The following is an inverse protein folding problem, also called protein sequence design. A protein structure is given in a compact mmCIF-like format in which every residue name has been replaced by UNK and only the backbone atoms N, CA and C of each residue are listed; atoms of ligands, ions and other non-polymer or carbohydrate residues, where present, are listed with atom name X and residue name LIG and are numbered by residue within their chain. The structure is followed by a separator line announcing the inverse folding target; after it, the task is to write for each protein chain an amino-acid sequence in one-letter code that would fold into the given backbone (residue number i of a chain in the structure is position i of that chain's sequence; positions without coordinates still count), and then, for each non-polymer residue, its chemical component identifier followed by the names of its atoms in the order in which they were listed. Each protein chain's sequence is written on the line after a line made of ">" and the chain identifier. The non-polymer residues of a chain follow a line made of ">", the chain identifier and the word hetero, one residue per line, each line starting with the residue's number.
data_IF_870211707953
#
_entry.id   IF_870211707953
#
_cell.length_a   1.000
_cell.length_b   1.000
_cell.length_c   1.000
_cell.angle_alpha   90.00
_cell.angle_beta   90.00
_cell.angle_gamma   90.00
#
_symmetry.space_group_name_H-M   'P 1'
#
loop_
_entity.id
_entity.type
_entity.pdbx_description
1 polymer ?
#
# COMPACT_ATOMS: atom_id res chain seq x y z
N UNK A 1 -0.48 -6.88 -2.59
CA UNK A 1 0.65 -7.83 -2.37
C UNK A 1 0.85 -8.95 -3.35
N UNK A 2 -0.20 -9.70 -3.84
CA UNK A 2 -0.21 -10.85 -4.82
C UNK A 2 0.53 -9.98 -6.00
N UNK A 3 -0.46 -9.42 -6.92
CA UNK A 3 -0.15 -8.71 -8.26
C UNK A 3 1.80 -8.59 -8.34
N UNK A 4 1.77 -7.78 -7.20
CA UNK A 4 3.46 -7.55 -7.23
C UNK A 4 4.38 -8.41 -6.62
N UNK A 5 3.91 -9.80 -6.40
CA UNK A 5 4.89 -10.73 -5.99
C UNK A 5 5.15 -10.12 -4.18
N UNK A 6 4.94 -9.76 -3.63
CA UNK A 6 5.52 -8.68 -2.11
C UNK A 6 3.91 -9.88 -1.12
N UNK A 7 3.73 -10.93 -1.95
CA UNK A 7 3.53 -12.24 -0.36
C UNK A 7 4.70 -12.82 -0.08
N UNK A 8 5.32 -12.65 1.32
CA UNK A 8 6.35 -13.66 1.95
C UNK A 8 6.46 -15.35 1.50
N UNK A 9 5.16 -15.95 1.30
CA UNK A 9 5.74 -16.75 0.65
C UNK A 9 5.12 -16.80 -0.94
N UNK A 10 5.32 -15.89 -1.18
CA UNK A 10 4.89 -16.27 -3.26
C UNK A 10 4.18 -17.28 -3.57
N UNK A 11 2.73 -17.48 -2.80
CA UNK A 11 2.14 -18.55 -3.24
C UNK A 11 0.59 -17.41 -3.62
N UNK A 12 0.25 -17.66 -4.35
CA UNK A 12 -1.18 -16.79 -4.86
C UNK A 12 -1.87 -17.34 -4.08
N UNK A 13 -3.14 -16.59 -3.17
CA UNK A 13 -3.74 -16.41 -2.32
C UNK A 13 -5.08 -16.71 -2.56
N UNK A 14 -5.40 -15.32 -3.69
CA UNK A 14 -6.78 -15.17 -3.97
C UNK A 14 -6.63 -15.65 -5.77
N UNK A 15 -5.65 -15.85 -6.18
CA UNK A 15 -5.81 -16.49 -7.57
C UNK A 15 -5.01 -17.43 -8.08
N UNK A 16 -5.24 -17.92 -9.19
CA UNK A 16 -4.03 -19.15 -9.77
C UNK A 16 -3.39 -18.61 -10.80
N UNK A 17 -1.83 -18.89 -10.78
CA UNK A 17 -1.01 -19.12 -11.52
C UNK A 17 -1.01 -19.76 -12.99
N UNK A 18 -2.14 -21.00 -12.83
CA UNK A 18 -2.43 -21.76 -13.77
C UNK A 18 -3.66 -21.06 -14.69
N UNK A 19 -4.07 -20.32 -14.39
CA UNK A 19 -5.31 -19.36 -14.85
C UNK A 19 -6.62 -20.70 -14.25
N UNK A 20 -6.82 -21.13 -13.08
CA UNK A 20 -7.61 -22.36 -13.04
C UNK A 20 -8.41 -21.33 -12.10
N UNK A 21 -9.87 -21.60 -11.54
CA UNK A 21 -10.87 -21.07 -10.78
C UNK A 21 -10.42 -20.87 -9.30
N UNK A 22 -9.09 -22.29 -9.16
CA UNK A 22 -9.30 -22.05 -7.75
C UNK A 22 -7.69 -21.55 -7.30
N UNK A 23 -7.99 -20.79 -6.56
CA UNK A 23 -6.22 -20.36 -6.20
C UNK A 23 -5.54 -21.39 -5.61
N UNK A 24 -4.12 -20.70 -5.76
CA UNK A 24 -2.67 -21.43 -5.47
C UNK A 24 -2.82 -22.27 -4.26
N UNK A 25 -3.00 -21.27 -3.44
CA UNK A 25 -2.85 -21.80 -2.15
C UNK A 25 -3.17 -23.52 -1.84
N UNK A 26 -4.76 -23.49 -2.28
CA UNK A 26 -5.11 -24.81 -2.24
C UNK A 26 -3.82 -26.42 -3.02
N UNK A 27 -3.59 -25.60 -3.44
CA UNK A 27 -2.34 -26.90 -4.25
C UNK A 27 -0.75 -26.67 -2.77
N UNK A 28 -0.65 -25.14 -2.75
CA UNK A 28 0.67 -25.01 -2.68
C UNK A 28 0.75 -24.57 -0.96
N UNK A 29 -0.35 -24.34 -0.23
CA UNK A 29 0.05 -24.11 1.55
C UNK A 29 0.71 -24.84 2.05
N UNK A 30 1.06 -26.57 1.81
CA UNK A 30 2.01 -26.61 2.33
C UNK A 30 3.17 -26.54 2.26
N UNK A 31 4.37 -25.61 1.13
CA UNK A 31 5.22 -24.71 1.13
C UNK A 31 5.02 -23.19 2.03
N UNK A 32 3.96 -22.73 2.54
CA UNK A 32 4.12 -22.18 3.35
C UNK A 32 3.90 -22.30 5.12
N UNK A 33 4.28 -21.38 5.92
CA UNK A 33 4.46 -21.57 7.21
C UNK A 33 3.25 -20.63 7.80
N UNK A 34 1.87 -21.74 7.70
CA UNK A 34 0.51 -21.40 8.25
C UNK A 34 0.08 -22.35 9.32
N UNK A 35 -0.28 -21.16 10.64
CA UNK A 35 -0.82 -21.96 11.43
C UNK A 35 -2.19 -22.71 11.15
N UNK A 36 -2.34 -23.92 10.36
CA UNK A 36 -3.14 -24.74 10.46
C UNK A 36 -2.70 -26.17 10.51
N UNK A 37 -4.09 -26.81 10.62
CA UNK A 37 -3.48 -28.09 10.87
C UNK A 37 -3.68 -29.08 9.04
N UNK A 38 -2.72 -29.40 8.81
CA UNK A 38 -2.31 -29.95 7.88
C UNK A 38 -3.31 -31.28 7.42
N UNK A 39 -3.44 -31.72 8.58
CA UNK A 39 -4.58 -33.18 8.03
C UNK A 39 -5.80 -33.18 7.96
N UNK A 40 -6.69 -32.01 8.83
CA UNK A 40 -7.58 -31.56 8.39
C UNK A 40 -7.74 -31.05 7.29
N UNK A 41 -7.29 -29.98 6.56
CA UNK A 41 -6.98 -29.00 5.29
C UNK A 41 -6.82 -30.64 4.27
N UNK A 42 -5.74 -31.66 4.29
CA UNK A 42 -5.69 -32.13 3.31
C UNK A 42 -7.17 -33.02 3.34
N UNK A 43 -7.50 -33.44 4.37
CA UNK A 43 -9.20 -35.11 3.99
C UNK A 43 -9.99 -33.47 3.45
N UNK A 44 -10.24 -32.03 4.05
CA UNK A 44 -10.86 -31.18 3.21
C UNK A 44 -11.05 -31.55 1.59
N UNK A 45 -10.53 -31.09 1.48
CA UNK A 45 -9.35 -31.15 -0.06
C UNK A 45 -9.88 -32.55 -0.81
N UNK A 46 -9.32 -33.66 -0.17
CA UNK A 46 -9.84 -34.98 -0.40
C UNK A 46 -11.39 -34.84 -0.75
N UNK A 47 -12.30 -34.73 -0.01
CA UNK A 47 -13.73 -34.44 0.47
C UNK A 47 -14.39 -33.90 -1.33
N UNK A 48 -13.48 -33.03 -1.62
CA UNK A 48 -13.83 -31.78 -2.35
C UNK A 48 -14.46 -30.25 -1.40
N UNK A 49 -14.24 -30.40 -0.34
CA UNK A 49 -14.60 -29.46 0.28
C UNK A 49 -13.99 -28.06 0.51
N UNK A 50 -13.37 -27.86 -0.84
CA UNK A 50 -12.35 -26.86 -1.25
C UNK A 50 -12.87 -25.34 -0.50
N UNK A 51 -14.46 -24.99 -0.39
CA UNK A 51 -14.49 -23.63 0.11
C UNK A 51 -13.80 -23.90 1.34
N UNK A 52 -14.31 -24.68 2.16
CA UNK A 52 -14.00 -24.86 3.75
C UNK A 52 -12.29 -24.66 3.61
N UNK A 53 -11.72 -25.53 3.28
CA UNK A 53 -10.57 -25.71 3.39
C UNK A 53 -9.56 -24.44 2.88
N UNK A 54 -9.92 -23.81 1.76
CA UNK A 54 -9.65 -22.23 1.27
C UNK A 54 -10.13 -21.37 2.44
N UNK A 55 -11.43 -21.17 2.97
CA UNK A 55 -11.20 -20.49 4.42
C UNK A 55 -10.90 -20.81 5.28
N UNK A 56 -10.61 -21.97 6.04
CA UNK A 56 -9.15 -21.68 7.48
C UNK A 56 -7.90 -21.83 6.39
N UNK A 57 -7.45 -21.91 5.16
CA UNK A 57 -6.03 -21.41 4.55
C UNK A 57 -6.13 -19.43 4.68
N UNK A 58 -7.12 -18.92 3.85
CA UNK A 58 -7.39 -17.35 3.81
C UNK A 58 -7.66 -16.81 5.38
N UNK A 59 -7.99 -17.60 5.95
CA UNK A 59 -8.46 -16.89 7.34
C UNK A 59 -6.54 -17.31 8.39
N UNK A 60 -6.10 -18.25 8.09
CA UNK A 60 -4.52 -18.23 8.54
C UNK A 60 -3.32 -17.74 7.48
N UNK A 61 -3.73 -16.99 6.58
CA UNK A 61 -2.65 -16.46 5.75
C UNK A 61 -2.69 -14.84 6.40
N UNK A 62 -4.66 -14.44 6.40
CA UNK A 62 -4.45 -13.09 7.36
C UNK A 62 -3.87 -13.11 8.60
N UNK A 63 -3.83 -14.06 9.63
CA UNK A 63 -3.50 -13.94 10.82
C UNK A 63 -1.43 -14.09 10.99
N UNK A 64 -1.14 -14.62 9.58
CA UNK A 64 0.49 -14.75 9.41
C UNK A 64 0.98 -13.07 8.89
N UNK A 65 0.00 -12.32 8.13
CA UNK A 65 0.44 -11.27 7.54
C UNK A 65 0.12 -10.01 8.85
N UNK A 66 -0.77 -10.38 9.89
CA UNK A 66 -1.28 -9.68 11.09
C UNK A 66 0.33 -9.49 11.74
N UNK A 67 1.25 -10.69 11.66
CA UNK A 67 2.49 -10.42 12.53
C UNK A 67 3.61 -9.63 11.55
N UNK A 68 3.49 -9.48 10.73
CA UNK A 68 4.05 -8.20 9.60
C UNK A 68 3.57 -6.77 9.73
N UNK A 69 2.37 -7.16 9.42
CA UNK A 69 1.32 -5.76 9.03
C UNK A 69 0.01 -5.48 9.99
N UNK A 70 0.24 -5.52 11.00
CA UNK A 70 -0.95 -5.58 12.64
C UNK A 70 -1.62 -4.32 12.55
N UNK A 71 -1.05 -3.65 11.61
CA UNK A 71 -2.32 -2.40 11.41
C UNK A 71 -3.27 -2.35 10.34
N UNK A 72 -2.74 -3.43 9.38
CA UNK A 72 -3.59 -3.63 8.58
C UNK A 72 -4.71 -4.79 8.54
N UNK A 73 -3.90 -5.84 8.69
CA UNK A 73 -4.66 -7.42 9.17
C UNK A 73 -4.44 -7.36 10.92
N UNK A 74 -5.94 -7.55 10.69
CA UNK A 74 -6.34 -7.92 12.39
C UNK A 74 -6.71 -9.19 12.61
N UNK A 75 -6.21 -9.74 13.45
CA UNK A 75 -6.37 -11.14 14.36
C UNK A 75 -7.59 -11.79 13.69
N UNK A 76 -8.08 -12.42 13.03
CA UNK A 76 -9.36 -12.99 13.23
C UNK A 76 -9.11 -14.23 13.78
N UNK A 77 -10.42 -14.55 14.34
CA UNK A 77 -10.52 -15.59 15.39
C UNK A 77 -11.87 -16.13 15.09
N UNK A 78 -12.25 -17.03 15.81
CA UNK A 78 -13.52 -17.89 16.02
C UNK A 78 -14.61 -17.01 15.67
N UNK A 79 -14.96 -16.10 16.16
CA UNK A 79 -16.20 -15.10 15.96
C UNK A 79 -16.32 -14.77 14.57
N UNK A 80 -15.08 -14.19 14.26
CA UNK A 80 -14.79 -12.83 13.26
C UNK A 80 -14.81 -13.46 12.06
N UNK A 81 -14.22 -15.21 12.59
CA UNK A 81 -14.43 -16.04 10.60
C UNK A 81 -15.70 -15.86 10.36
N UNK A 82 -16.71 -16.01 11.47
CA UNK A 82 -18.10 -15.76 11.18
C UNK A 82 -18.31 -14.98 10.32
N UNK A 83 -18.20 -13.94 10.10
CA UNK A 83 -18.00 -12.86 9.49
C UNK A 83 -17.65 -12.67 7.63
N UNK A 84 -16.75 -13.94 8.03
CA UNK A 84 -16.36 -14.11 5.81
C UNK A 84 -17.73 -14.47 5.54
N UNK A 85 -17.83 -14.48 4.36
CA UNK A 85 -18.83 -14.69 3.64
C UNK A 85 -18.65 -15.81 3.33
N UNK A 86 -19.63 -16.39 2.44
CA UNK A 86 -19.98 -17.68 2.04
C UNK A 86 -19.76 -17.99 0.36
N UNK A 87 -19.35 -18.73 -0.42
CA UNK A 87 -18.83 -18.81 -1.24
C UNK A 87 -17.57 -18.35 -2.06
N UNK A 88 -16.49 -17.75 -1.31
CA UNK A 88 -15.37 -17.16 -1.65
C UNK A 88 -14.82 -17.40 -2.71
N UNK A 89 -15.00 -18.64 -3.29
CA UNK A 89 -14.10 -19.60 -4.50
C UNK A 89 -15.46 -19.49 -5.60
N UNK A 90 -16.57 -18.33 -5.40
CA UNK A 90 -17.62 -18.71 -6.56
C UNK A 90 -16.76 -17.75 -7.28
N UNK A 91 -17.48 -17.77 -8.67
CA UNK A 91 -16.66 -16.89 -9.91
C UNK A 91 -17.64 -15.48 -9.88
N UNK A 92 -19.27 -15.52 -8.80
CA UNK A 92 -19.68 -14.69 -8.80
C UNK A 92 -19.33 -13.53 -7.96
N UNK A 93 -18.75 -14.38 -7.21
CA UNK A 93 -18.08 -13.49 -5.79
C UNK A 93 -16.89 -12.77 -5.98
N UNK A 94 -17.20 -11.56 -4.66
CA UNK A 94 -16.45 -10.49 -4.53
C UNK A 94 -14.84 -10.53 -5.09
N UNK A 95 -14.18 -11.71 -4.51
CA UNK A 95 -12.85 -12.03 -4.91
C UNK A 95 -12.14 -12.36 -6.28
N UNK A 96 -13.45 -13.17 -6.91
CA UNK A 96 -13.00 -13.31 -8.48
C UNK A 96 -13.61 -11.93 -9.44
N UNK A 97 -14.05 -11.24 -8.93
CA UNK A 97 -14.92 -9.68 -9.50
C UNK A 97 -13.50 -8.68 -9.82
N UNK A 98 -12.61 -9.00 -8.55
CA UNK A 98 -11.64 -8.03 -8.43
C UNK A 98 -10.57 -8.90 -8.94
N UNK A 99 -10.14 -9.89 -9.10
CA UNK A 99 -9.26 -10.42 -9.72
C UNK A 99 -9.38 -10.72 -11.28
N UNK A 100 -10.59 -10.74 -12.21
CA UNK A 100 -10.73 -10.92 -13.38
C UNK A 100 -10.81 -9.53 -14.00
N UNK A 101 -11.09 -8.28 -13.04
CA UNK A 101 -10.96 -6.58 -13.59
C UNK A 101 -9.55 -6.35 -13.29
N UNK A 102 -9.41 -6.97 -15.06
CA UNK A 102 -7.91 -6.19 -15.73
C UNK A 102 -7.35 -4.67 -15.16
N UNK A 103 -8.32 -3.75 -15.16
CA UNK A 103 -8.20 -1.91 -15.07
C UNK A 103 -7.70 -2.26 -13.98
N UNK A 104 -8.13 -2.67 -12.38
CA UNK A 104 -7.95 -2.27 -11.36
C UNK A 104 -6.78 -3.29 -11.20
N UNK A 105 -6.37 -4.69 -11.50
CA UNK A 105 -5.49 -5.35 -10.95
C UNK A 105 -4.42 -4.66 -11.80
N UNK A 106 -4.10 -4.12 -13.16
CA UNK A 106 -3.34 -2.81 -13.55
C UNK A 106 -3.51 -1.70 -12.94
N UNK A 107 -4.55 -1.21 -11.86
CA UNK A 107 -4.05 -0.06 -11.31
C UNK A 107 -3.44 -0.33 -9.94
N UNK A 108 -3.02 -1.49 -9.60
CA UNK A 108 -2.42 -2.00 -8.45
C UNK A 108 -0.91 -2.30 -8.49
N UNK A 109 -0.47 -2.15 -10.12
CA UNK A 109 1.15 -1.83 -10.29
C UNK A 109 1.60 -0.57 -9.94
N UNK A 110 0.74 0.77 -9.51
CA UNK A 110 1.31 1.30 -8.97
C UNK A 110 1.60 1.83 -7.50
N UNK A 111 2.49 2.40 -6.89
CA UNK A 111 3.16 2.41 -5.68
C UNK A 111 1.87 3.34 -4.89
N UNK A 112 1.16 4.40 -5.57
CA UNK A 112 0.13 5.29 -4.75
C UNK A 112 -1.10 4.84 -4.90
N UNK A 113 -1.49 3.34 -4.92
CA UNK A 113 -2.77 2.85 -4.97
C UNK A 113 -3.17 2.96 -3.33
N UNK A 114 -2.00 2.42 -2.49
CA UNK A 114 -2.64 2.70 -1.11
C UNK A 114 -2.36 3.81 -0.23
N UNK A 115 -1.99 5.05 -1.13
CA UNK A 115 -2.38 6.47 -0.91
C UNK A 115 -3.65 6.75 -1.11
N UNK A 116 -4.15 6.45 -2.34
CA UNK A 116 -5.58 6.80 -2.56
C UNK A 116 -6.42 6.02 -2.08
N UNK A 117 -6.57 4.73 -1.79
CA UNK A 117 -7.12 3.88 -0.08
C UNK A 117 -7.36 4.71 0.68
N UNK A 118 -6.00 5.21 1.54
CA UNK A 118 -5.91 6.53 2.53
C UNK A 118 -6.66 7.66 2.15
N UNK A 119 -7.09 8.07 1.05
CA UNK A 119 -7.20 9.66 0.65
C UNK A 119 -9.02 9.13 1.14
N UNK A 120 -9.53 8.22 0.18
CA UNK A 120 -10.49 7.51 0.32
C UNK A 120 -11.15 7.73 1.45
N UNK A 121 -10.89 6.48 2.46
CA UNK A 121 -11.05 6.22 4.08
C UNK A 121 -11.40 7.38 4.82
N UNK A 122 -9.99 8.55 4.42
CA UNK A 122 -10.19 10.26 5.25
C UNK A 122 -10.77 10.85 4.48
N UNK A 123 -12.09 10.40 3.07
CA UNK A 123 -12.46 11.77 2.21
C UNK A 123 -13.59 12.12 3.02
N UNK A 124 -15.26 11.72 4.00
CA UNK A 124 -16.15 12.27 4.50
C UNK A 124 -15.45 12.59 5.63
N UNK A 125 -14.15 12.30 6.58
CA UNK A 125 -13.73 13.50 7.51
C UNK A 125 -13.26 14.98 7.55
N UNK A 126 -12.23 14.26 5.98
CA UNK A 126 -12.05 15.72 5.35
C UNK A 126 -13.04 16.45 4.87
N UNK A 127 -14.08 16.20 3.88
CA UNK A 127 -14.67 16.93 3.74
C UNK A 127 -15.59 17.98 4.83
N UNK A 128 -15.80 17.48 5.62
CA UNK A 128 -16.76 17.61 7.17
C UNK A 128 -16.12 18.57 7.39
N UNK A 129 -14.77 18.71 7.76
CA UNK A 129 -13.46 20.17 8.26
C UNK A 129 -13.68 20.67 7.44
N UNK A 130 -12.92 20.76 5.82
CA UNK A 130 -13.59 21.82 4.74
C UNK A 130 -14.67 21.99 4.98
N UNK A 131 -16.08 21.27 4.82
CA UNK A 131 -16.64 22.42 4.94
C UNK A 131 -17.08 23.64 6.15
N UNK A 132 -16.50 23.42 7.42
CA UNK A 132 -16.29 23.88 8.50
C UNK A 132 -15.56 25.23 8.64
N UNK A 133 -14.47 24.90 7.79
CA UNK A 133 -13.34 26.06 7.32
C UNK A 133 -13.86 26.86 6.53
N UNK A 134 -14.78 26.41 5.53
CA UNK A 134 -15.40 27.30 4.73
C UNK A 134 -16.40 28.31 5.36
N UNK A 135 -16.38 27.72 6.28
CA UNK A 135 -17.59 28.56 7.18
C UNK A 135 -17.01 29.58 8.22
N UNK A 136 -16.21 29.79 8.19
CA UNK A 136 -14.84 30.55 8.86
C UNK A 136 -15.00 29.98 10.42
N UNK A 137 -15.19 28.52 10.74
CA UNK A 137 -15.45 27.66 11.91
C UNK A 137 -14.05 27.04 11.81
N UNK A 138 -13.20 27.51 13.49
CA UNK A 138 -12.11 26.65 13.69
C UNK A 138 -11.91 25.02 13.72
N UNK A 139 -11.39 24.57 13.33
CA UNK A 139 -10.84 23.07 13.42
C UNK A 139 -10.71 22.66 14.89
N UNK A 140 -11.42 21.49 15.18
CA UNK A 140 -11.11 20.79 16.36
C UNK A 140 -9.59 20.15 16.66
N UNK A 141 -8.87 19.79 17.68
CA UNK A 141 -7.65 19.30 17.30
C UNK A 141 -8.21 17.72 17.16
N UNK A 142 -9.16 17.00 17.12
CA UNK A 142 -9.80 16.08 16.71
C UNK A 142 -9.75 15.65 14.88
N UNK A 143 -9.95 17.13 14.57
CA UNK A 143 -10.13 17.33 13.41
C UNK A 143 -8.90 17.85 12.24
N UNK A 144 -7.81 18.03 12.90
CA UNK A 144 -6.72 18.54 12.48
C UNK A 144 -6.15 17.47 11.49
N UNK A 145 -5.75 16.11 12.45
CA UNK A 145 -5.15 14.95 11.06
C UNK A 145 -5.95 15.13 9.58
N UNK A 146 -7.56 15.04 9.53
CA UNK A 146 -8.36 15.10 8.45
C UNK A 146 -7.78 15.98 7.45
N UNK A 147 -7.69 17.21 8.10
CA UNK A 147 -7.40 17.91 7.27
C UNK A 147 -5.85 18.54 6.74
N UNK A 148 -4.66 17.81 7.36
CA UNK A 148 -3.28 17.75 7.26
C UNK A 148 -2.66 16.57 6.95
N UNK A 149 -3.19 15.51 6.83
CA UNK A 149 -2.35 14.22 6.44
C UNK A 149 -2.72 13.89 5.20
N UNK A 150 -2.26 14.23 4.41
CA UNK A 150 -2.42 13.98 2.54
C UNK A 150 -1.44 12.82 2.61
N UNK A 151 -1.75 11.58 1.56
CA UNK A 151 -1.08 10.99 0.68
C UNK A 151 -0.35 12.13 -0.46
N UNK A 152 1.43 12.08 -0.31
CA UNK A 152 1.76 12.29 -1.38
C UNK A 152 2.18 11.80 -2.26
N UNK A 153 1.56 12.32 -3.64
CA UNK A 153 1.49 11.31 -4.85
C UNK A 153 3.49 11.35 -5.33
N UNK A 154 3.83 10.54 -6.25
CA UNK A 154 5.34 10.23 -6.35
C UNK A 154 5.62 11.62 -7.50
N UNK A 155 5.06 12.03 -8.19
CA UNK A 155 5.21 13.34 -8.80
C UNK A 155 5.58 14.54 -7.79
N UNK A 156 5.21 15.02 -6.90
CA UNK A 156 5.04 15.70 -5.94
C UNK A 156 6.39 15.50 -5.00
N UNK A 157 6.74 14.18 -4.61
CA UNK A 157 7.66 14.09 -4.06
C UNK A 157 9.27 13.68 -5.16
N UNK A 158 8.94 13.66 -6.39
CA UNK A 158 10.38 13.83 -7.59
C UNK A 158 10.43 15.33 -7.23
N UNK A 159 9.43 15.76 -7.80
CA UNK A 159 9.08 17.66 -7.78
C UNK A 159 10.30 18.22 -6.41
N UNK A 160 9.90 18.00 -5.58
CA UNK A 160 10.76 18.09 -4.59
C UNK A 160 12.02 17.72 -4.28
N UNK A 161 12.42 16.65 -4.52
CA UNK A 161 13.15 15.87 -4.57
C UNK A 161 14.38 16.65 -5.36
N UNK A 162 14.43 16.48 -6.88
CA UNK A 162 15.21 17.61 -7.60
C UNK A 162 15.23 18.81 -7.46
N UNK A 163 14.20 19.47 -6.96
CA UNK A 163 13.96 21.03 -6.81
C UNK A 163 15.14 21.46 -5.18
N UNK A 164 15.29 20.35 -4.38
CA UNK A 164 16.03 20.84 -3.39
C UNK A 164 16.92 19.74 -3.37
N UNK A 165 17.31 18.08 -3.06
CA UNK A 165 19.06 17.77 -2.85
C UNK A 165 19.21 17.88 -4.41
N UNK A 166 18.38 17.69 -5.82
CA UNK A 166 18.82 17.74 -6.63
C UNK A 166 19.33 19.32 -7.06
N UNK A 167 19.14 20.43 -6.88
CA UNK A 167 19.37 21.50 -6.96
C UNK A 167 20.81 22.00 -5.88
N UNK A 168 20.87 21.15 -5.01
CA UNK A 168 22.51 20.95 -4.22
C UNK A 168 23.18 20.15 -4.86
N UNK A 169 22.95 19.24 -5.41
CA UNK A 169 23.84 18.40 -5.96
C UNK A 169 24.25 18.93 -7.00
N UNK A 170 23.57 19.81 -7.89
CA UNK A 170 23.82 20.40 -9.41
C UNK A 170 24.89 21.43 -8.99
N UNK A 171 24.76 22.50 -7.91
CA UNK A 171 25.74 23.22 -7.74
C UNK A 171 27.32 22.80 -6.93
N UNK A 172 27.16 21.18 -6.53
CA UNK A 172 28.65 21.04 -5.83
C UNK A 172 28.94 19.86 -7.03
N UNK A 173 28.30 19.28 -8.32
CA UNK A 173 28.69 18.94 -9.34
C UNK A 173 28.59 19.49 -10.14
N UNK A 174 28.75 20.67 -10.75
CA UNK A 174 28.11 21.29 -11.92
C UNK A 174 28.54 20.56 -13.30
N UNK A 175 29.04 19.73 -13.36
CA UNK A 175 29.94 18.93 -14.88
C UNK A 175 28.65 17.43 -14.68
N UNK A 176 27.75 17.27 -13.48
CA UNK A 176 27.15 16.14 -13.58
C UNK A 176 26.00 15.67 -14.55
N UNK A 177 25.49 15.34 -15.36
CA UNK A 177 25.17 14.46 -16.09
C UNK A 177 23.60 14.51 -15.30
N UNK A 178 23.18 13.73 -14.37
CA UNK A 178 21.74 13.98 -13.50
C UNK A 178 20.78 14.55 -13.94
N UNK A 179 20.85 15.85 -14.00
CA UNK A 179 19.89 17.08 -14.71
C UNK A 179 19.31 16.51 -15.41
N UNK A 180 19.61 15.73 -16.72
CA UNK A 180 18.96 14.97 -18.06
C UNK A 180 18.54 13.94 -17.79
N UNK A 181 17.88 13.44 -16.70
CA UNK A 181 16.66 12.30 -15.68
C UNK A 181 16.17 13.33 -14.85
N UNK A 182 15.95 14.42 -14.79
CA UNK A 182 15.24 15.21 -14.08
C UNK A 182 13.92 15.69 -14.89
N UNK A 183 12.90 15.44 -14.51
CA UNK A 183 11.68 15.75 -15.02
C UNK A 183 10.92 16.80 -14.66
N UNK A 184 10.93 17.40 -13.36
CA UNK A 184 10.36 18.38 -13.02
C UNK A 184 11.40 19.35 -12.09
N UNK A 185 12.34 19.49 -12.25
CA UNK A 185 13.61 20.32 -11.77
C UNK A 185 12.92 21.94 -12.79
N UNK A 186 13.17 23.05 -11.83
CA UNK A 186 13.09 24.46 -12.69
C UNK A 186 14.78 25.13 -12.45
N UNK A 187 15.02 25.55 -12.94
CA UNK A 187 16.17 26.60 -13.02
C UNK A 187 15.97 27.86 -12.06
N UNK A 188 16.84 27.58 -10.96
CA UNK A 188 16.72 28.78 -10.41
C UNK A 188 17.10 30.29 -10.87
N UNK A 189 16.01 30.77 -10.90
CA UNK A 189 16.24 32.40 -11.06
C UNK A 189 17.29 32.83 -10.31
N UNK A 190 17.74 34.12 -10.96
CA UNK A 190 19.42 34.74 -10.31
C UNK A 190 19.46 34.85 -9.02
N UNK A 191 17.97 35.43 -8.02
CA UNK A 191 17.78 35.40 -6.85
C UNK A 191 17.37 34.37 -6.16
N UNK A 192 18.11 33.09 -6.47
CA UNK A 192 17.95 32.30 -5.23
C UNK A 192 19.51 31.17 -5.66
N UNK A 193 20.31 32.26 -6.04
CA UNK A 193 21.44 31.45 -5.63
C UNK A 193 22.30 31.05 -4.62
N UNK A 194 21.85 29.86 -3.87
CA UNK A 194 22.95 29.86 -2.58
C UNK A 194 24.49 30.11 -3.04
N UNK A 195 24.86 31.19 -1.83
CA UNK A 195 25.73 31.60 -1.99
C UNK A 195 26.91 30.84 -0.94
N UNK A 196 27.67 30.58 -0.72
CA UNK A 196 29.05 30.15 -0.34
C UNK A 196 28.43 30.95 1.70
N UNK A 197 28.04 31.66 1.63
CA UNK A 197 27.77 31.93 2.62
C UNK A 197 26.44 31.67 3.56
N UNK A 198 25.73 31.21 2.87
CA UNK A 198 24.67 30.39 3.00
C UNK A 198 24.46 28.63 3.68
N UNK A 199 26.03 28.24 3.12
CA UNK A 199 26.51 27.07 3.44
C UNK A 199 26.89 26.75 5.27
N UNK A 200 27.37 28.15 5.55
CA UNK A 200 28.00 27.99 6.87
C UNK A 200 26.73 28.13 8.04
N UNK A 201 25.59 28.56 7.35
CA UNK A 201 24.22 28.21 8.55
C UNK A 201 23.91 26.65 8.49
N UNK A 202 24.18 26.20 7.26
CA UNK A 202 23.53 24.35 7.65
C UNK A 202 24.64 23.69 8.62
N UNK A 203 26.07 23.78 8.69
CA UNK A 203 26.82 23.09 9.60
C UNK A 203 26.73 23.62 11.04
N UNK A 204 26.03 24.66 10.99
CA UNK A 204 25.78 25.14 12.34
C UNK A 204 24.68 24.47 13.35
N UNK A 205 23.48 23.52 12.53
CA UNK A 205 23.02 23.04 13.18
C UNK A 205 23.04 21.40 13.49
N UNK A 206 24.52 21.14 12.79
CA UNK A 206 25.22 19.72 12.92
C UNK A 206 25.96 20.11 14.83
N UNK A 207 25.65 19.25 15.61
CA UNK A 207 26.35 19.99 17.18
C UNK A 207 25.31 20.53 17.83
N UNK A 208 24.07 20.28 18.47
CA UNK A 208 24.29 20.11 20.03
C UNK A 208 23.12 18.91 19.93
#
# INVERSE_FOLDING_TARGET
>A
MEVNNYLPDRVNVLSSSSGKNEPDILLQYETMNLDVDSKEINILIQRGENEQAYRKLFVAQCNNLNKVLPTLFEKINDYTELLLPDYLLDSEFIISKLIDNEELTNSFNEVEVIGWLYQYYNAEPKDAVFAKLRKNKKAEKSEIPAATQFFTPKWIVQYMVENSLGQLWMEANPNSDIKKSFKYYIEPTDQIKWTPSSRQLFYKFKVH
#
